data_IF_132780555979
#
_entry.id   IF_132780555979
#
_cell.length_a   1.000
_cell.length_b   1.000
_cell.length_c   1.000
_cell.angle_alpha   90.00
_cell.angle_beta   90.00
_cell.angle_gamma   90.00
#
_symmetry.space_group_name_H-M   'P 1'
#
loop_
_entity.id
_entity.type
_entity.pdbx_description
1 polymer ?
#
# COMPACT_ATOMS: atom_id res chain seq x y z
N UNK A 1 28.37 9.28 25.82
CA UNK A 1 27.21 9.53 25.42
C UNK A 1 27.04 8.60 24.64
N UNK A 2 25.62 7.66 25.19
CA UNK A 2 25.15 6.54 23.95
C UNK A 2 24.71 7.08 22.78
N UNK A 3 25.17 6.43 21.56
CA UNK A 3 24.73 6.63 20.62
C UNK A 3 23.61 5.95 20.57
N UNK A 4 22.48 6.77 20.67
CA UNK A 4 21.13 6.25 20.06
C UNK A 4 21.36 5.51 18.86
N UNK A 5 21.00 3.89 19.08
CA UNK A 5 20.82 3.45 17.99
C UNK A 5 19.27 3.91 17.41
N UNK A 6 19.04 4.08 16.60
CA UNK A 6 17.85 4.65 16.11
C UNK A 6 16.35 3.63 15.84
N UNK A 7 15.24 4.01 17.05
CA UNK A 7 14.71 2.79 17.04
C UNK A 7 13.97 3.22 16.11
N UNK A 8 13.14 1.85 15.46
CA UNK A 8 12.75 1.75 13.98
C UNK A 8 11.51 2.71 13.95
N UNK A 9 10.62 3.08 15.44
CA UNK A 9 9.39 4.09 14.96
C UNK A 9 10.51 5.48 14.75
N UNK A 10 11.41 6.27 15.47
CA UNK A 10 12.04 7.36 15.14
C UNK A 10 12.36 7.91 13.35
N UNK A 11 12.86 6.34 12.81
CA UNK A 11 13.36 6.16 11.35
C UNK A 11 11.94 6.18 10.74
N UNK A 12 10.93 6.06 11.18
CA UNK A 12 9.05 5.66 10.54
C UNK A 12 8.70 7.38 10.73
N UNK A 13 8.98 8.18 11.41
CA UNK A 13 8.59 9.03 11.97
C UNK A 13 9.24 10.12 11.33
N UNK A 14 10.45 9.73 11.12
CA UNK A 14 11.68 11.07 10.56
C UNK A 14 11.45 10.55 8.49
N UNK A 15 10.95 9.58 8.07
CA UNK A 15 10.60 9.74 6.87
C UNK A 15 10.07 11.05 6.35
N UNK A 16 10.41 11.29 4.76
CA UNK A 16 9.91 12.73 4.14
C UNK A 16 8.95 12.19 3.70
N UNK A 17 7.72 12.33 4.22
CA UNK A 17 6.48 11.97 3.88
C UNK A 17 6.15 13.10 2.88
N UNK A 18 6.68 14.56 3.23
CA UNK A 18 6.02 15.70 2.35
C UNK A 18 6.82 15.36 1.20
N UNK A 19 8.03 15.24 0.74
CA UNK A 19 8.55 14.83 -0.39
C UNK A 19 8.32 13.39 -1.11
N UNK A 20 7.67 12.61 -0.49
CA UNK A 20 7.24 11.17 -0.78
C UNK A 20 5.91 11.40 -1.96
N UNK A 21 4.89 12.12 -0.85
CA UNK A 21 3.83 12.96 -1.73
C UNK A 21 3.73 13.82 -3.01
N UNK A 22 4.69 14.80 -2.55
CA UNK A 22 5.21 15.52 -3.94
C UNK A 22 5.87 14.80 -5.04
N UNK A 23 6.58 13.67 -4.94
CA UNK A 23 7.15 13.03 -6.24
C UNK A 23 6.17 12.09 -6.26
N UNK A 24 5.41 11.75 -5.64
CA UNK A 24 4.23 10.74 -6.55
C UNK A 24 3.13 11.40 -7.29
N UNK A 25 2.86 12.50 -6.63
CA UNK A 25 1.26 13.62 -7.02
C UNK A 25 2.27 13.60 -8.61
N UNK A 26 3.75 14.22 -8.78
CA UNK A 26 4.19 14.46 -9.96
C UNK A 26 4.15 13.18 -11.20
N UNK A 27 4.20 11.93 -10.41
CA UNK A 27 4.19 10.70 -11.40
C UNK A 27 2.94 10.75 -12.13
N UNK A 28 1.75 10.83 -11.21
CA UNK A 28 0.42 10.63 -11.32
C UNK A 28 -0.04 11.73 -12.22
N UNK A 29 0.20 13.20 -12.07
CA UNK A 29 0.10 14.06 -13.10
C UNK A 29 0.74 13.49 -14.81
N UNK A 30 1.72 12.62 -14.99
CA UNK A 30 2.53 12.09 -15.54
C UNK A 30 1.68 10.91 -16.41
N UNK A 31 1.17 10.43 -15.49
CA UNK A 31 -0.29 9.39 -16.11
C UNK A 31 -0.90 9.65 -16.72
N UNK A 32 -1.74 10.81 -15.87
CA UNK A 32 -3.15 11.28 -16.13
C UNK A 32 -2.68 12.52 -17.87
N UNK A 33 -1.86 13.00 -18.18
CA UNK A 33 -1.13 13.40 -19.03
C UNK A 33 -1.18 12.55 -20.06
N UNK A 34 -0.29 11.38 -19.72
CA UNK A 34 0.07 10.16 -21.47
C UNK A 34 -1.51 9.79 -21.92
N UNK A 35 -2.69 9.50 -20.83
CA UNK A 35 -3.45 9.12 -20.78
C UNK A 35 -4.54 9.92 -21.53
N UNK A 36 -4.42 10.79 -20.99
CA UNK A 36 -5.38 11.95 -21.46
C UNK A 36 -4.67 12.18 -23.41
N UNK A 37 -3.99 12.10 -24.05
CA UNK A 37 -3.56 12.58 -25.04
C UNK A 37 -3.29 10.54 -26.06
N UNK A 38 -4.04 9.83 -25.44
CA UNK A 38 -4.15 8.66 -25.76
C UNK A 38 -2.65 7.49 -26.21
N UNK A 39 -1.79 8.29 -25.14
CA UNK A 39 -0.19 7.57 -24.83
C UNK A 39 -0.31 6.66 -23.76
N UNK A 40 -0.72 5.30 -24.85
CA UNK A 40 -1.25 3.95 -23.92
C UNK A 40 0.29 3.23 -22.97
N UNK A 41 1.57 3.70 -24.28
CA UNK A 41 2.77 3.10 -24.38
C UNK A 41 3.67 4.00 -22.94
N UNK A 42 3.81 5.03 -22.72
CA UNK A 42 4.16 5.82 -21.71
C UNK A 42 3.35 5.87 -20.22
N UNK A 43 2.26 5.91 -20.23
CA UNK A 43 1.35 5.71 -19.26
C UNK A 43 1.46 4.40 -18.53
N UNK A 44 1.80 3.05 -19.44
CA UNK A 44 2.22 1.95 -19.09
C UNK A 44 3.71 2.48 -18.39
N UNK A 45 4.95 2.56 -18.99
CA UNK A 45 5.91 2.95 -18.44
C UNK A 45 5.85 3.64 -17.09
N UNK A 46 4.91 4.69 -17.26
CA UNK A 46 5.23 5.66 -15.78
C UNK A 46 4.27 4.79 -14.67
N UNK A 47 3.57 3.87 -14.71
CA UNK A 47 2.97 3.07 -14.20
C UNK A 47 4.13 2.06 -13.71
N UNK A 48 4.55 1.41 -14.76
CA UNK A 48 6.00 0.53 -13.76
C UNK A 48 7.38 1.67 -12.88
N UNK A 49 7.18 2.63 -13.25
CA UNK A 49 7.81 3.39 -12.68
C UNK A 49 7.50 4.14 -11.08
N UNK A 50 5.88 4.05 -11.07
CA UNK A 50 5.39 4.58 -9.66
C UNK A 50 5.48 2.84 -8.54
N UNK A 51 5.31 2.01 -9.31
CA UNK A 51 5.90 0.36 -9.04
C UNK A 51 7.05 0.02 -8.58
N UNK A 52 8.49 0.93 -9.20
CA UNK A 52 9.38 0.73 -8.64
C UNK A 52 9.79 1.83 -7.21
N UNK A 53 9.45 3.10 -7.30
CA UNK A 53 9.16 3.92 -6.56
C UNK A 53 9.22 3.50 -4.86
N UNK A 54 10.09 3.94 -3.87
CA UNK A 54 10.42 3.81 -2.30
C UNK A 54 9.18 4.34 -1.79
N UNK A 55 9.04 5.58 -2.24
CA UNK A 55 8.12 6.87 -1.91
C UNK A 55 6.77 6.34 -2.24
N UNK A 56 6.13 5.47 -3.26
CA UNK A 56 5.05 5.20 -3.54
C UNK A 56 5.11 4.07 -2.31
N UNK A 57 5.71 2.94 -2.28
CA UNK A 57 5.48 1.75 -1.48
C UNK A 57 5.33 2.23 0.02
N UNK A 58 5.84 3.47 0.37
CA UNK A 58 6.16 4.07 1.76
C UNK A 58 4.44 4.66 2.40
N UNK A 59 4.09 5.39 0.85
CA UNK A 59 2.85 5.92 1.40
C UNK A 59 1.75 4.82 0.98
N UNK A 60 1.92 4.16 0.37
CA UNK A 60 1.04 2.89 0.57
C UNK A 60 0.57 2.04 1.85
N UNK A 61 1.74 1.41 2.12
CA UNK A 61 1.95 1.20 3.66
C UNK A 61 1.38 1.94 4.75
N UNK A 62 1.60 3.24 4.65
CA UNK A 62 1.38 4.35 5.92
C UNK A 62 0.08 4.17 5.49
N UNK A 63 -0.81 4.32 4.46
CA UNK A 63 -2.17 4.30 4.20
C UNK A 63 -2.92 3.40 4.74
N UNK A 64 -2.52 2.42 4.34
CA UNK A 64 -2.65 0.73 4.79
C UNK A 64 -2.97 0.49 6.34
N UNK A 65 -1.92 0.59 6.61
CA UNK A 65 -1.55 0.63 8.40
C UNK A 65 -2.12 1.42 9.13
N UNK A 66 -2.18 2.67 8.83
CA UNK A 66 -2.20 3.56 9.69
C UNK A 66 -3.67 4.58 9.68
N UNK A 67 -3.82 4.93 8.33
CA UNK A 67 -4.95 5.87 7.93
C UNK A 67 -6.38 5.31 7.42
N UNK A 68 -6.44 4.30 7.25
CA UNK A 68 -7.54 3.48 6.38
C UNK A 68 -8.81 3.10 7.45
N UNK A 69 -10.02 3.21 7.71
CA UNK A 69 -11.02 2.67 8.32
C UNK A 69 -10.98 1.12 8.75
N UNK A 70 -10.49 0.64 7.45
CA UNK A 70 -10.33 -1.07 7.71
C UNK A 70 -9.43 -1.25 8.17
N UNK A 71 -8.22 -0.64 8.63
CA UNK A 71 -6.89 -1.48 9.32
C UNK A 71 -6.99 -2.08 10.65
N UNK A 72 -7.90 -2.12 11.12
CA UNK A 72 -8.14 -3.37 12.05
C UNK A 72 -8.82 -4.70 11.82
N UNK A 73 -9.05 -5.04 10.02
CA UNK A 73 -9.80 -6.15 9.84
C UNK A 73 -8.78 -7.07 9.15
N UNK A 74 -8.73 -7.93 9.99
CA UNK A 74 -7.43 -8.68 9.37
C UNK A 74 -7.61 -9.44 8.11
N UNK A 75 -6.93 -9.79 7.18
CA UNK A 75 -7.12 -10.68 5.96
C UNK A 75 -7.37 -12.21 7.06
N UNK A 76 -6.69 -12.95 6.08
CA UNK A 76 -6.09 -14.18 5.75
C UNK A 76 -4.94 -14.49 6.69
N UNK A 77 -4.17 -13.60 6.91
CA UNK A 77 -2.73 -13.17 7.45
C UNK A 77 -3.20 -13.48 9.28
N UNK A 78 -4.24 -13.03 9.32
CA UNK A 78 -4.61 -12.56 11.18
C UNK A 78 -4.01 -11.44 11.07
N UNK A 79 -3.26 -10.68 10.61
CA UNK A 79 -2.45 -9.14 11.27
C UNK A 79 -3.80 -8.28 11.11
N UNK A 80 -3.74 -7.39 12.14
CA UNK A 80 -4.54 -6.12 11.82
C UNK A 80 -3.68 -4.66 12.13
N UNK A 81 -2.33 -4.83 12.77
CA UNK A 81 -1.24 -3.84 13.23
C UNK A 81 -0.21 -4.21 12.72
N UNK A 82 0.70 -3.80 12.21
CA UNK A 82 2.13 -4.00 11.67
C UNK A 82 3.22 -2.75 12.49
N UNK A 83 3.88 -3.57 13.26
CA UNK A 83 4.74 -2.68 14.04
C UNK A 83 5.69 -1.78 12.91
N UNK A 84 6.56 -1.11 13.51
CA UNK A 84 7.73 0.05 13.08
C UNK A 84 8.37 -0.43 12.15
N UNK A 85 9.01 -1.95 12.43
CA UNK A 85 9.87 -2.96 11.76
C UNK A 85 9.26 -3.88 10.54
N UNK A 86 7.87 -4.49 10.78
CA UNK A 86 7.62 -4.80 10.19
C UNK A 86 6.72 -4.20 8.74
N UNK A 87 6.92 -2.42 9.14
CA UNK A 87 6.03 -2.36 7.46
C UNK A 87 7.54 -1.43 6.74
N UNK A 88 9.16 -1.86 7.71
CA UNK A 88 10.09 -1.47 6.69
C UNK A 88 10.40 -2.98 5.67
N UNK A 89 10.35 -4.29 6.34
CA UNK A 89 10.20 -5.36 6.13
C UNK A 89 9.11 -5.42 5.19
N UNK A 90 7.82 -5.12 5.17
CA UNK A 90 6.81 -4.91 3.61
C UNK A 90 7.42 -4.27 2.85
N UNK A 91 8.02 -2.89 3.26
CA UNK A 91 8.79 -2.61 2.12
C UNK A 91 9.77 -2.68 1.10
N UNK A 92 10.30 -3.89 1.93
CA UNK A 92 11.25 -4.69 0.97
C UNK A 92 10.78 -5.95 0.03
N UNK A 93 9.31 -6.40 1.04
CA UNK A 93 8.62 -7.27 0.07
C UNK A 93 8.19 -6.88 -0.94
N UNK A 94 7.59 -5.79 -1.17
CA UNK A 94 6.94 -5.01 -1.71
C UNK A 94 7.22 -4.61 -2.91
N UNK A 95 8.99 -4.73 -3.19
CA UNK A 95 9.64 -4.55 -4.03
C UNK A 95 10.03 -5.38 -5.16
N UNK A 96 9.26 -6.74 -5.11
CA UNK A 96 8.75 -7.46 -5.92
C UNK A 96 8.21 -7.56 -7.35
N UNK A 97 8.40 -7.79 -8.47
CA UNK A 97 8.43 -6.87 -9.66
C UNK A 97 6.72 -8.25 -9.92
N UNK A 98 6.68 -9.45 -9.16
CA UNK A 98 6.09 -10.26 -9.57
C UNK A 98 4.86 -10.71 -8.34
N UNK A 99 3.65 -9.90 -8.12
CA UNK A 99 3.00 -9.76 -7.00
C UNK A 99 2.12 -10.90 -7.40
N UNK A 100 1.77 -12.20 -6.70
CA UNK A 100 1.06 -13.17 -6.36
C UNK A 100 0.26 -12.61 -5.17
N UNK A 101 -1.24 -12.19 -5.35
CA UNK A 101 -2.30 -12.09 -4.03
C UNK A 101 -2.39 -13.10 -3.47
N UNK A 102 -2.70 -13.06 -2.37
CA UNK A 102 -3.31 -13.87 -1.24
C UNK A 102 -4.37 -14.17 -1.63
N UNK A 103 -5.02 -15.56 -1.08
CA UNK A 103 -6.35 -16.00 -0.78
C UNK A 103 -7.14 -14.80 0.39
N UNK A 104 -8.25 -14.28 -0.18
CA UNK A 104 -9.12 -13.44 0.11
C UNK A 104 -9.86 -13.92 1.44
N UNK A 105 -9.85 -13.40 3.20
CA UNK A 105 -10.55 -13.66 3.98
C UNK A 105 -12.24 -13.38 3.46
N UNK A 106 -13.09 -14.72 3.41
CA UNK A 106 -14.65 -14.48 3.57
C UNK A 106 -15.72 -14.17 5.12
N UNK A 107 -16.55 -12.43 5.00
CA UNK A 107 -17.04 -12.70 5.98
C UNK A 107 -18.66 -12.77 5.88
N UNK A 108 -19.45 -13.50 5.66
CA UNK A 108 -20.89 -13.15 6.04
C UNK A 108 -21.61 -12.36 6.25
N UNK A 109 -22.29 -11.63 5.34
CA UNK A 109 -22.99 -9.64 6.40
C UNK A 109 -24.28 -10.74 5.98
N UNK A 110 -25.09 -10.71 6.82
CA UNK A 110 -26.25 -11.00 6.68
C UNK A 110 -27.02 -9.50 5.87
N UNK A 111 -27.92 -10.00 5.14
CA UNK A 111 -29.05 -8.78 4.08
C UNK A 111 -30.40 -8.70 5.25
N UNK A 112 -31.35 -7.44 5.00
CA UNK A 112 -32.76 -7.91 6.00
C UNK A 112 -33.30 -8.37 5.30
N UNK A 113 -32.90 -9.04 3.61
CA UNK A 113 -34.09 -10.22 2.70
C UNK A 113 -33.36 -11.33 3.16
N UNK A 114 -32.57 -12.11 4.13
CA UNK A 114 -32.41 -13.38 4.60
C UNK A 114 -31.25 -13.91 3.48
N UNK A 115 -30.88 -12.45 2.59
CA UNK A 115 -29.82 -13.19 1.81
C UNK A 115 -28.32 -13.03 2.60
N UNK A 116 -27.09 -13.92 2.06
CA UNK A 116 -26.23 -13.60 2.58
C UNK A 116 -24.97 -12.65 1.54
N UNK A 117 -24.45 -11.66 1.82
CA UNK A 117 -23.15 -11.26 1.20
C UNK A 117 -22.17 -11.17 1.76
N UNK A 118 -21.28 -11.61 0.90
CA UNK A 118 -19.82 -11.76 1.51
C UNK A 118 -19.00 -10.44 1.31
N UNK A 119 -18.28 -10.10 2.20
CA UNK A 119 -17.29 -9.10 2.54
C UNK A 119 -15.60 -10.04 2.47
N UNK A 120 -15.27 -9.31 0.99
CA UNK A 120 -14.05 -10.30 1.43
C UNK A 120 -12.52 -9.02 1.34
N UNK A 121 -12.34 -9.63 2.12
CA UNK A 121 -10.74 -9.03 2.91
C UNK A 121 -9.09 -9.51 2.63
N UNK A 122 -8.67 -8.44 1.54
CA UNK A 122 -7.24 -8.70 1.34
C UNK A 122 -6.19 -9.22 2.76
N UNK A 123 -5.50 -9.62 2.43
CA UNK A 123 -3.61 -9.33 3.37
C UNK A 123 -3.20 -7.79 3.32
N UNK A 124 -2.68 -7.09 4.74
CA UNK A 124 -2.14 -6.46 4.45
C UNK A 124 -0.89 -6.04 3.41
N UNK A 125 -0.62 -6.98 2.84
CA UNK A 125 0.30 -7.11 1.81
C UNK A 125 0.11 -6.41 0.46
N UNK A 126 -1.46 -7.45 0.19
CA UNK A 126 -2.44 -7.18 -0.95
C UNK A 126 -3.14 -5.79 -0.84
N UNK A 127 -3.59 -5.51 0.62
CA UNK A 127 -3.69 -3.64 0.34
C UNK A 127 -2.93 -3.11 0.02
N UNK A 128 -1.88 -3.22 0.80
CA UNK A 128 -0.57 -2.61 -0.03
C UNK A 128 -0.05 -2.23 -1.37
N UNK A 129 -0.09 -3.54 -1.85
CA UNK A 129 -0.07 -3.66 -3.58
C UNK A 129 -1.13 -2.83 -4.22
N UNK A 130 -2.07 -3.58 -3.75
CA UNK A 130 -3.04 -2.67 -4.50
C UNK A 130 -3.16 -1.03 -4.79
N UNK A 131 -2.98 -0.51 -3.54
CA UNK A 131 -3.02 0.70 -3.06
C UNK A 131 -2.24 1.54 -3.63
N UNK A 132 -1.01 0.58 -4.17
CA UNK A 132 0.38 0.97 -4.56
C UNK A 132 -0.16 1.42 -6.42
N UNK A 133 -0.57 0.16 -6.54
CA UNK A 133 -0.97 -0.17 -8.42
C UNK A 133 -2.12 1.77 -9.06
N UNK A 134 -2.48 1.68 -7.78
CA UNK A 134 -4.46 3.18 -8.39
C UNK A 134 -3.85 4.29 -7.61
#
# INVERSE_FOLDING_TARGET
MVRHSAKASELWKSLPWKKFRANLFRLQKRVFKAVRVGDKRKARSLQKLILKSKAARFLAIRQVTQLNAGKNTAGIDGKTALTHEERFNLEVLLRQQDWYHNKLRMIPIPKKDGSIRYLKIPTIADRAWVRFVV
#
